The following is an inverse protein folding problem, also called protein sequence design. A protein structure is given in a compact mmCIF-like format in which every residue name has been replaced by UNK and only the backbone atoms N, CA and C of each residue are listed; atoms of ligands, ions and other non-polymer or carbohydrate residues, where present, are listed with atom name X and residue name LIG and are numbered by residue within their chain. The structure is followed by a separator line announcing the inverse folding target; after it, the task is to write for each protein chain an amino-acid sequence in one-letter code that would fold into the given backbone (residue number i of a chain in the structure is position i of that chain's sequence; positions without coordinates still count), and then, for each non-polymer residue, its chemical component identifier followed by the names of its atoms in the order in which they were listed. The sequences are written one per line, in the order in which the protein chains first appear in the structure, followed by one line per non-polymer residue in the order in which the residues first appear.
data_IF_211321931890
#
_entry.id   IF_211321931890
#
_cell.length_a   1.000
_cell.length_b   1.000
_cell.length_c   1.000
_cell.angle_alpha   90.00
_cell.angle_beta   90.00
_cell.angle_gamma   90.00
#
_symmetry.space_group_name_H-M   'P 1'
#
loop_
_entity.id
_entity.type
_entity.pdbx_description
1 polymer ?
#
# COMPACT_ATOMS: atom_id res chain seq x y z
N UNK A 1 12.20 -18.25 -10.44
CA UNK A 1 11.23 -16.92 -9.79
C UNK A 1 10.81 -17.30 -8.97
N UNK A 2 10.90 -16.34 -7.91
CA UNK A 2 10.20 -16.55 -6.56
C UNK A 2 8.80 -16.09 -7.02
N UNK A 3 7.82 -17.17 -6.57
CA UNK A 3 5.98 -16.67 -6.67
C UNK A 3 5.88 -15.58 -5.40
N UNK A 4 6.39 -14.42 -6.43
CA UNK A 4 5.96 -13.40 -5.69
C UNK A 4 4.39 -13.32 -4.97
N UNK A 5 3.29 -13.97 -5.46
CA UNK A 5 2.04 -14.08 -5.01
C UNK A 5 2.35 -14.86 -3.38
N UNK A 6 2.98 -15.93 -3.20
CA UNK A 6 2.80 -16.88 -2.01
C UNK A 6 4.03 -15.86 -1.18
N UNK A 7 5.09 -15.58 -1.45
CA UNK A 7 6.42 -14.88 -0.75
C UNK A 7 5.52 -13.27 0.27
N UNK A 8 4.55 -12.77 -0.59
CA UNK A 8 3.72 -11.57 -0.69
C UNK A 8 2.51 -11.65 0.16
N UNK A 9 2.28 -12.93 0.17
CA UNK A 9 1.16 -13.60 1.07
C UNK A 9 1.45 -13.93 2.72
N UNK A 10 2.68 -14.28 2.64
CA UNK A 10 3.07 -14.86 3.81
C UNK A 10 3.39 -13.10 4.41
N UNK A 11 4.09 -12.34 3.85
CA UNK A 11 4.87 -10.85 4.48
C UNK A 11 3.06 -10.30 5.35
N UNK A 12 2.15 -10.59 4.67
CA UNK A 12 0.97 -9.92 4.96
C UNK A 12 0.22 -10.83 6.09
N UNK A 13 0.67 -12.26 5.88
CA UNK A 13 -0.30 -12.67 7.04
C UNK A 13 0.78 -12.49 8.25
N UNK A 14 2.12 -12.29 8.56
CA UNK A 14 2.60 -12.33 9.39
C UNK A 14 2.94 -10.65 10.08
N UNK A 15 2.05 -9.91 9.22
CA UNK A 15 1.46 -8.74 10.01
C UNK A 15 0.01 -8.80 10.20
N UNK A 16 -0.64 -9.39 9.72
CA UNK A 16 -2.47 -9.63 9.70
C UNK A 16 -2.68 -8.03 10.98
N UNK A 17 -3.81 -7.76 10.65
CA UNK A 17 -4.68 -6.67 11.47
C UNK A 17 -4.83 -5.72 10.97
N UNK A 18 -3.74 -4.84 10.91
CA UNK A 18 -3.61 -3.43 10.97
C UNK A 18 -3.36 -2.90 9.64
N UNK A 19 -3.98 -2.21 8.70
CA UNK A 19 -3.47 -1.70 7.49
C UNK A 19 -1.80 -0.87 7.07
N UNK A 20 -1.72 -0.48 8.21
CA UNK A 20 -0.56 -0.17 8.23
C UNK A 20 0.57 -0.68 8.81
N UNK A 21 0.61 -2.09 10.15
CA UNK A 21 1.15 -2.57 9.90
C UNK A 21 1.17 -3.60 8.60
N UNK A 22 0.73 -3.56 7.89
CA UNK A 22 0.55 -4.39 6.64
C UNK A 22 1.33 -3.81 5.23
N UNK A 23 1.37 -2.46 5.12
CA UNK A 23 1.88 -1.31 4.77
C UNK A 23 3.43 -1.12 5.08
N UNK A 24 4.13 -1.32 5.66
CA UNK A 24 5.12 -1.28 6.74
C UNK A 24 5.67 -2.55 5.91
N UNK A 25 4.98 -3.81 6.98
CA UNK A 25 5.76 -5.06 6.14
C UNK A 25 5.94 -5.11 4.71
N UNK A 26 4.99 -4.74 3.91
CA UNK A 26 4.72 -4.75 2.00
C UNK A 26 6.28 -3.99 1.86
N UNK A 27 6.46 -2.96 2.29
CA UNK A 27 6.68 -1.71 2.19
C UNK A 27 8.46 -1.98 2.58
N UNK A 28 8.95 -2.79 3.60
CA UNK A 28 10.11 -2.92 4.23
C UNK A 28 10.51 -4.32 2.99
N UNK A 29 9.59 -5.59 2.80
CA UNK A 29 9.46 -6.55 1.92
C UNK A 29 10.02 -6.00 0.75
N UNK A 30 10.36 -5.04 -0.03
CA UNK A 30 10.78 -4.76 -0.90
C UNK A 30 9.61 -4.17 -2.10
N UNK A 31 8.72 -4.40 -2.10
CA UNK A 31 7.47 -4.39 -3.20
C UNK A 31 7.34 -2.92 -3.43
N UNK A 32 7.31 -2.73 -4.38
CA UNK A 32 7.04 -1.05 -5.12
C UNK A 32 6.62 -1.40 -6.20
N UNK A 33 5.85 -0.38 -6.51
CA UNK A 33 5.30 0.17 -7.93
C UNK A 33 6.68 0.53 -8.88
N UNK A 34 6.52 0.06 -10.17
CA UNK A 34 7.48 0.81 -11.14
C UNK A 34 7.82 2.23 -11.31
N UNK A 35 9.02 2.48 -11.55
CA UNK A 35 9.49 3.89 -11.29
C UNK A 35 8.71 4.92 -12.45
N UNK A 36 8.40 6.06 -11.98
CA UNK A 36 7.08 6.86 -12.39
C UNK A 36 7.74 8.52 -13.11
N UNK A 37 7.16 9.01 -13.87
CA UNK A 37 7.23 9.89 -13.92
C UNK A 37 7.45 11.71 -13.27
N UNK A 38 7.55 12.24 -13.37
CA UNK A 38 7.27 13.31 -12.01
C UNK A 38 5.97 13.64 -12.23
N UNK A 39 5.20 13.74 -13.40
CA UNK A 39 4.10 14.01 -14.00
C UNK A 39 2.79 13.11 -13.04
N UNK A 40 3.18 11.70 -13.39
CA UNK A 40 2.88 10.64 -12.62
C UNK A 40 2.67 10.67 -10.77
N UNK A 41 3.86 11.43 -10.63
CA UNK A 41 4.03 11.77 -8.79
C UNK A 41 3.31 12.49 -8.67
N UNK A 42 2.78 13.56 -9.30
CA UNK A 42 1.93 15.34 -9.02
C UNK A 42 0.60 14.61 -9.06
N UNK A 43 0.27 13.68 -9.95
CA UNK A 43 -1.13 13.30 -9.74
C UNK A 43 -1.02 11.92 -8.45
N UNK A 44 -0.16 11.19 -7.94
CA UNK A 44 -0.62 10.71 -6.60
C UNK A 44 -0.34 11.19 -6.06
N UNK A 45 0.18 12.22 -5.60
CA UNK A 45 0.71 13.44 -4.63
C UNK A 45 -0.49 13.74 -4.37
N UNK A 46 -1.72 14.28 -5.31
CA UNK A 46 -2.57 15.25 -5.09
C UNK A 46 -3.56 13.66 -4.78
N UNK A 47 -3.72 12.43 -4.72
CA UNK A 47 -4.66 11.47 -4.81
C UNK A 47 -4.43 11.83 -3.14
N UNK A 48 -3.64 11.25 -2.88
CA UNK A 48 -3.30 10.53 -1.66
C UNK A 48 -3.65 12.01 -0.24
N UNK A 49 -3.45 13.26 -1.09
CA UNK A 49 -3.62 14.47 0.01
C UNK A 49 -5.35 14.19 -0.43
N UNK A 50 -6.06 14.40 -1.18
CA UNK A 50 -7.82 13.94 -1.42
C UNK A 50 -7.99 12.72 -0.47
N UNK A 51 -7.63 11.67 -0.64
CA UNK A 51 -7.85 10.67 0.28
C UNK A 51 -7.81 11.03 1.69
N UNK A 52 -6.31 11.51 2.24
CA UNK A 52 -6.15 11.90 4.04
C UNK A 52 -7.47 12.99 4.06
N UNK A 53 -8.14 13.56 3.15
CA UNK A 53 -8.64 14.75 4.00
C UNK A 53 -10.13 14.21 3.86
N UNK A 54 -10.48 13.19 2.88
CA UNK A 54 -11.75 12.68 2.68
C UNK A 54 -11.86 11.53 4.30
N UNK A 55 -10.73 11.26 4.42
CA UNK A 55 -10.48 10.29 5.69
C UNK A 55 -10.08 10.76 6.71
N UNK A 56 -10.71 11.81 6.82
CA UNK A 56 -10.32 12.70 8.13
C UNK A 56 -9.57 12.57 8.37
N UNK A 57 -8.43 12.73 8.74
CA UNK A 57 -6.80 12.04 8.78
C UNK A 57 -6.05 13.50 9.08
N UNK A 58 -5.64 13.91 10.17
CA UNK A 58 -5.30 14.49 10.95
C UNK A 58 -4.18 15.47 10.19
N UNK A 59 -4.05 16.76 9.74
CA UNK A 59 -2.93 17.10 8.95
C UNK A 59 -1.52 16.54 9.52
N UNK A 60 -1.32 16.61 10.51
CA UNK A 60 -0.10 15.88 11.04
C UNK A 60 0.38 14.99 10.82
N UNK A 61 -0.50 13.77 10.35
CA UNK A 61 -0.07 12.87 10.05
C UNK A 61 -0.11 12.75 8.42
N UNK A 62 -0.35 13.66 7.77
CA UNK A 62 -0.18 13.88 6.05
C UNK A 62 1.29 13.65 5.29
N UNK A 63 1.63 12.82 4.70
CA UNK A 63 2.80 12.65 4.33
C UNK A 63 3.26 13.68 3.95
N UNK A 64 5.10 13.69 4.36
CA UNK A 64 5.64 14.67 4.36
C UNK A 64 7.21 14.80 3.20
N UNK A 65 7.25 13.95 2.33
CA UNK A 65 8.33 13.53 1.46
C UNK A 65 7.39 12.08 0.34
N UNK A 66 8.11 12.09 -0.65
CA UNK A 66 7.82 11.25 -1.40
C UNK A 66 7.86 9.89 -1.24
N UNK A 67 8.38 9.01 -0.41
CA UNK A 67 8.13 7.84 0.16
C UNK A 67 6.95 7.72 0.91
N UNK A 68 6.86 8.68 1.79
CA UNK A 68 5.42 9.18 2.72
C UNK A 68 4.38 8.43 1.96
N UNK A 69 4.31 9.58 0.71
CA UNK A 69 3.19 9.67 -0.49
C UNK A 69 3.13 7.85 -0.77
N UNK A 70 3.92 7.56 -1.49
CA UNK A 70 3.81 6.17 -1.97
C UNK A 70 3.80 4.74 -1.23
N UNK A 71 4.22 4.82 0.22
CA UNK A 71 3.36 4.39 1.24
C UNK A 71 2.28 4.57 1.94
N UNK A 72 1.75 5.70 1.66
CA UNK A 72 0.04 5.94 1.94
C UNK A 72 -0.60 5.34 0.64
N UNK A 73 -0.35 5.71 -0.43
CA UNK A 73 -0.64 4.93 -1.81
C UNK A 73 -1.12 3.67 -1.73
N UNK A 74 -0.15 2.77 -0.86
CA UNK A 74 -0.11 1.52 -0.71
C UNK A 74 -1.41 1.04 0.52
N UNK A 75 -0.95 1.72 1.33
CA UNK A 75 -2.11 2.20 2.52
C UNK A 75 -3.66 2.30 2.21
N UNK A 76 -4.55 3.54 1.39
CA UNK A 76 -5.08 3.42 1.11
C UNK A 76 -6.26 2.36 -0.20
N UNK A 77 -5.28 1.51 -0.71
CA UNK A 77 -5.44 0.45 -1.58
C UNK A 77 -6.14 -0.21 -0.87
N UNK A 78 -5.29 -0.97 0.66
CA UNK A 78 -5.88 -2.37 1.38
C UNK A 78 -6.81 -1.76 2.30
N UNK A 79 -6.75 -0.92 3.27
CA UNK A 79 -7.22 -0.30 3.93
C UNK A 79 -8.50 -0.86 4.39
N UNK A 80 -9.54 -0.43 3.32
CA UNK A 80 -11.02 -0.82 3.32
C UNK A 80 -11.17 -2.26 3.29
N UNK A 81 -10.19 -2.52 2.66
CA UNK A 81 -10.09 -4.36 2.28
C UNK A 81 -9.98 -5.29 3.24
N UNK A 82 -8.73 -4.48 4.36
CA UNK A 82 -8.73 -5.37 5.07
C UNK A 82 -9.21 -5.50 6.44
N UNK A 83 -10.44 -4.65 6.36
CA UNK A 83 -11.48 -4.76 7.18
C UNK A 83 -12.75 -5.57 7.25
N UNK A 84 -12.79 -5.61 5.75
CA UNK A 84 -13.57 -6.85 5.33
C UNK A 84 -13.21 -8.22 6.33
N UNK A 85 -14.67 -9.16 6.87
CA UNK A 85 -14.82 -10.37 6.95
C UNK A 85 -14.09 -11.65 5.80
N UNK A 86 -14.57 -11.07 5.18
CA UNK A 86 -13.79 -12.16 3.95
C UNK A 86 -12.77 -11.66 3.65
N UNK A 87 -11.67 -10.93 3.61
CA UNK A 87 -10.45 -10.69 3.41
C UNK A 87 -9.79 -11.49 3.95
N UNK A 88 -8.40 -11.77 3.32
CA UNK A 88 -7.87 -12.65 3.70
C UNK A 88 -6.10 -12.10 3.39
N UNK A 89 -5.17 -12.77 3.61
CA UNK A 89 -3.91 -12.19 3.16
C UNK A 89 -3.13 -12.09 1.81
N UNK A 90 -4.04 -13.46 1.42
CA UNK A 90 -3.87 -14.00 0.16
C UNK A 90 -5.32 -13.13 -1.08
N UNK A 91 -6.10 -12.27 -0.35
CA UNK A 91 -6.55 -11.55 -1.02
C UNK A 91 -6.10 -10.04 -1.75
N UNK A 92 -5.90 -10.03 -0.14
CA UNK A 92 -4.91 -8.60 -0.68
C UNK A 92 -3.59 -8.60 -1.80
N UNK A 93 -2.98 -9.91 -0.71
CA UNK A 93 -1.34 -9.81 -2.06
C UNK A 93 -2.20 -9.73 -3.57
N UNK A 94 -2.97 -10.25 -3.80
CA UNK A 94 -3.43 -10.59 -5.65
C UNK A 94 -4.04 -8.83 -5.40
N UNK A 95 -4.42 -7.94 -4.63
CA UNK A 95 -5.13 -6.52 -5.00
C UNK A 95 -3.12 -5.71 -4.96
N UNK A 96 -2.59 -6.36 -4.01
CA UNK A 96 -1.19 -5.25 -4.43
C UNK A 96 -0.53 -5.59 -5.91
N UNK A 97 -0.52 -7.06 -5.87
CA UNK A 97 -0.10 -7.48 -7.18
C UNK A 97 -0.82 -6.55 -8.50
N UNK A 98 -2.08 -6.93 -8.60
CA UNK A 98 -3.02 -6.61 -8.94
C UNK A 98 -2.72 -4.91 -9.76
N UNK A 99 -2.34 -4.10 -8.64
CA UNK A 99 -2.35 -2.72 -8.60
C UNK A 99 -1.11 -2.42 -8.49
N UNK A 100 0.03 -3.35 -9.38
CA UNK A 100 1.14 -3.27 -10.01
C UNK A 100 2.51 -3.06 -9.02
N UNK A 101 2.45 -3.38 -7.81
CA UNK A 101 3.26 -3.64 -7.10
C UNK A 101 3.90 -5.02 -7.26
N UNK A 102 6.21 -5.04 -7.43
CA UNK A 102 6.49 -6.03 -7.49
C UNK A 102 7.60 -5.88 -6.60
N UNK A 103 8.45 -6.91 -6.04
CA UNK A 103 9.51 -7.14 -5.44
C UNK A 103 10.45 -6.38 -6.76
N UNK A 104 11.39 -5.45 -6.06
CA UNK A 104 12.57 -5.38 -6.67
C UNK A 104 13.15 -5.89 -6.37
#
# INVERSE_FOLDING_TARGET
MINNSFHLTQVIASAWGDPSYITDAVWNAGYRKAARTSEEIVLVTLKVIEDSYYSDIVYEYWPKDLEAVLAAELNFLIDNLVWSDKTTPATVAKVVLDAGYRKE
#
